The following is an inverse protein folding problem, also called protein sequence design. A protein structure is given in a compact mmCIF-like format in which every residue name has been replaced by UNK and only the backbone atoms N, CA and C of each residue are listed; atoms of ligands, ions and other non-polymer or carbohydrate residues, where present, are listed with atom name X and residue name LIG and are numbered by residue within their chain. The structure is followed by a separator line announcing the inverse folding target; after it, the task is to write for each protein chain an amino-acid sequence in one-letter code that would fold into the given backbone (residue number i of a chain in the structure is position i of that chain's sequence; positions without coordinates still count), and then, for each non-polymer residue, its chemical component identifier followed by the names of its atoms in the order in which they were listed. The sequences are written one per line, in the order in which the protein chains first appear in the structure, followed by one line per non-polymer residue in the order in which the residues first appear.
data_IF_989715804340
#
_entry.id   IF_989715804340
#
_cell.length_a   1.000
_cell.length_b   1.000
_cell.length_c   1.000
_cell.angle_alpha   90.00
_cell.angle_beta   90.00
_cell.angle_gamma   90.00
#
_symmetry.space_group_name_H-M   'P 1'
#
loop_
_entity.id
_entity.type
_entity.pdbx_description
1 polymer ?
#
# COMPACT_ATOMS: atom_id res chain seq x y z
N UNK A 1 19.49 0.48 9.80
CA UNK A 1 18.85 -0.18 11.53
C UNK A 1 19.64 -1.73 10.73
N UNK A 2 19.72 -2.86 11.75
CA UNK A 2 20.23 -3.82 11.60
C UNK A 2 18.32 -4.34 11.74
N UNK A 3 17.68 -5.74 11.24
CA UNK A 3 16.26 -6.48 11.25
C UNK A 3 16.21 -6.79 12.94
N UNK A 4 17.32 -7.04 13.32
CA UNK A 4 17.46 -6.97 15.03
C UNK A 4 17.03 -5.90 15.58
N UNK A 5 17.15 -4.59 15.54
CA UNK A 5 16.99 -3.98 16.43
C UNK A 5 15.49 -2.97 16.32
N UNK A 6 15.12 -3.59 14.84
CA UNK A 6 13.28 -3.35 14.45
C UNK A 6 13.07 -4.57 15.39
N UNK A 7 13.22 -5.23 15.00
CA UNK A 7 12.18 -6.25 15.67
C UNK A 7 12.20 -6.29 17.07
N UNK A 8 13.21 -5.59 17.96
CA UNK A 8 13.35 -5.60 19.46
C UNK A 8 12.47 -4.50 19.71
N UNK A 9 12.53 -3.62 18.96
CA UNK A 9 10.96 -2.52 18.68
C UNK A 9 9.83 -2.22 18.55
N UNK A 10 9.63 -3.43 17.37
CA UNK A 10 8.31 -3.93 17.53
C UNK A 10 7.35 -4.90 19.18
N UNK A 11 8.67 -6.03 19.39
CA UNK A 11 7.94 -5.90 20.82
C UNK A 11 7.99 -5.39 21.81
N UNK A 12 8.67 -4.31 21.98
CA UNK A 12 8.53 -3.27 23.51
C UNK A 12 7.61 -2.56 22.80
N UNK A 13 7.17 -1.96 21.48
CA UNK A 13 5.75 -1.10 21.33
C UNK A 13 4.33 -2.46 21.57
N UNK A 14 4.51 -3.43 21.45
CA UNK A 14 3.70 -4.66 21.93
C UNK A 14 3.03 -4.74 23.43
N UNK A 15 4.48 -4.84 24.22
CA UNK A 15 4.78 -4.87 25.34
C UNK A 15 4.04 -3.79 26.18
N UNK A 16 4.04 -2.22 25.92
CA UNK A 16 3.67 -1.25 26.04
C UNK A 16 1.94 -1.02 25.42
N UNK A 17 1.77 -1.73 24.77
CA UNK A 17 0.13 -1.74 24.60
C UNK A 17 -0.30 -2.75 25.34
N UNK A 18 0.49 -3.89 25.76
CA UNK A 18 -0.24 -4.85 26.39
C UNK A 18 -0.47 -4.28 27.68
N UNK A 19 0.47 -3.61 28.56
CA UNK A 19 0.23 -3.03 29.97
C UNK A 19 -0.30 -1.97 29.99
N UNK A 20 -0.85 -1.26 28.65
CA UNK A 20 -2.10 -0.50 28.84
C UNK A 20 -3.36 -1.11 28.59
N UNK A 21 -3.06 -2.53 28.53
CA UNK A 21 -4.54 -3.01 28.39
C UNK A 21 -4.99 -3.73 27.11
N UNK A 22 -3.92 -3.95 26.28
CA UNK A 22 -3.95 -4.66 25.07
C UNK A 22 -5.06 -3.46 23.64
N UNK A 23 -5.11 -2.29 24.53
CA UNK A 23 -5.32 -0.97 23.29
C UNK A 23 -4.63 0.09 23.66
N UNK A 24 -4.62 1.36 22.49
CA UNK A 24 -4.02 2.09 23.05
C UNK A 24 -3.67 2.90 21.84
N UNK A 25 -4.07 4.45 21.54
CA UNK A 25 -3.85 5.65 20.71
C UNK A 25 -2.99 5.47 20.22
N UNK A 26 -2.75 6.15 19.34
CA UNK A 26 -1.53 6.99 18.56
C UNK A 26 -0.73 7.77 19.13
N UNK A 27 -1.76 8.78 19.98
CA UNK A 27 -1.34 9.96 20.15
C UNK A 27 -0.34 9.57 21.63
N UNK A 28 -0.87 8.76 22.42
CA UNK A 28 -0.46 7.88 23.92
C UNK A 28 0.80 7.49 23.46
N UNK A 29 1.08 6.30 22.62
CA UNK A 29 2.08 5.97 21.81
C UNK A 29 2.95 6.40 21.70
N UNK A 30 2.92 7.53 20.63
CA UNK A 30 4.23 9.05 20.41
C UNK A 30 4.55 9.65 21.82
N UNK A 31 3.28 9.80 22.81
CA UNK A 31 3.70 10.46 24.50
C UNK A 31 4.87 9.16 24.82
N UNK A 32 4.37 8.34 24.89
CA UNK A 32 5.37 7.01 25.74
C UNK A 32 6.34 6.89 24.89
N UNK A 33 6.50 6.80 23.83
CA UNK A 33 8.13 6.61 22.93
C UNK A 33 8.86 7.67 23.07
N UNK A 34 8.50 9.03 23.52
CA UNK A 34 9.06 9.97 22.96
C UNK A 34 9.93 10.16 24.76
N UNK A 35 8.94 9.74 25.77
CA UNK A 35 9.39 9.46 27.05
C UNK A 35 10.47 8.46 27.37
N UNK A 36 10.39 6.96 26.69
CA UNK A 36 11.11 6.16 26.94
C UNK A 36 12.23 6.41 25.39
N UNK A 37 12.47 7.46 25.12
CA UNK A 37 13.95 7.54 23.78
C UNK A 37 14.01 6.31 22.95
N UNK A 38 12.24 5.85 22.38
CA UNK A 38 11.87 4.35 21.90
C UNK A 38 11.99 4.84 20.29
N UNK A 39 11.87 6.73 20.13
CA UNK A 39 11.97 7.06 18.53
C UNK A 39 11.23 8.35 18.49
N UNK A 40 10.90 8.95 17.58
CA UNK A 40 9.99 10.15 17.17
C UNK A 40 8.90 9.72 16.73
N UNK A 41 8.04 10.22 16.19
CA UNK A 41 6.42 10.15 15.76
C UNK A 41 6.25 8.97 14.13
N UNK A 42 7.28 9.41 13.70
CA UNK A 42 7.70 8.42 12.07
C UNK A 42 7.91 6.85 12.95
N UNK A 43 8.70 6.96 13.53
CA UNK A 43 8.96 5.20 14.33
C UNK A 43 8.03 4.57 14.87
N UNK A 44 7.24 5.66 15.55
CA UNK A 44 5.62 5.27 15.61
C UNK A 44 4.62 4.66 14.39
N UNK A 45 4.76 5.54 13.81
CA UNK A 45 3.65 5.09 12.48
C UNK A 45 4.29 4.09 11.94
N UNK A 46 5.31 3.75 11.37
CA UNK A 46 5.87 2.46 10.68
C UNK A 46 6.00 1.38 11.68
N UNK A 47 5.88 1.49 12.82
CA UNK A 47 5.95 0.24 13.58
C UNK A 47 4.26 0.08 13.77
N UNK A 48 3.47 0.93 13.97
CA UNK A 48 2.35 0.58 14.51
C UNK A 48 1.18 0.13 12.92
N UNK A 49 2.33 0.47 11.80
CA UNK A 49 1.81 -0.17 10.59
C UNK A 49 2.18 -1.73 10.53
N UNK A 50 3.48 -1.76 10.88
CA UNK A 50 4.28 -3.05 10.41
C UNK A 50 3.45 -4.30 11.39
N UNK A 51 3.25 -3.38 12.80
CA UNK A 51 2.16 -4.61 13.63
C UNK A 51 0.86 -5.06 13.21
N UNK A 52 -0.10 -3.86 12.63
CA UNK A 52 -1.30 -4.26 11.86
C UNK A 52 -0.60 -5.28 10.39
N UNK A 53 0.06 -5.08 9.70
CA UNK A 53 0.52 -5.64 8.51
C UNK A 53 0.70 -7.36 8.70
N UNK A 54 1.34 -7.38 9.94
CA UNK A 54 1.86 -8.78 10.55
C UNK A 54 0.92 -9.47 11.15
N UNK A 55 -0.62 -8.80 11.24
CA UNK A 55 -2.07 -9.34 12.17
C UNK A 55 -1.38 -9.67 13.37
N UNK A 56 0.01 -8.68 14.49
CA UNK A 56 -0.29 -9.11 15.66
C UNK A 56 -1.11 -7.92 16.32
N UNK A 57 -1.91 -7.38 15.50
CA UNK A 57 -2.57 -5.84 16.09
C UNK A 57 -3.57 -5.69 14.88
N UNK A 58 -5.11 -5.14 15.19
CA UNK A 58 -5.85 -4.34 14.00
C UNK A 58 -5.96 -2.97 14.62
N UNK A 59 -6.18 -2.71 13.47
CA UNK A 59 -6.92 -0.74 13.81
C UNK A 59 -8.06 -0.82 13.87
N UNK A 60 -8.95 -0.45 15.16
CA UNK A 60 -10.88 -0.71 14.99
C UNK A 60 -11.11 0.60 14.84
N UNK A 61 -9.92 1.63 15.09
CA UNK A 61 -10.39 3.08 14.17
C UNK A 61 -9.66 3.67 13.19
N UNK A 62 -9.53 2.81 12.72
CA UNK A 62 -9.01 2.92 11.21
C UNK A 62 -7.35 4.02 11.05
N UNK A 63 -7.52 4.39 9.81
CA UNK A 63 -6.12 5.18 9.59
C UNK A 63 -6.51 6.80 9.70
N UNK A 64 -5.33 7.29 9.99
CA UNK A 64 -5.32 9.11 9.83
C UNK A 64 -4.57 8.90 9.39
N UNK A 65 -3.92 10.26 8.26
CA UNK A 65 -2.34 10.81 7.81
C UNK A 65 -2.45 11.66 8.99
N UNK A 66 -0.98 11.80 8.86
CA UNK A 66 -0.59 12.14 10.35
C UNK A 66 0.16 13.68 10.13
N UNK A 67 -0.06 14.70 10.66
CA UNK A 67 0.75 16.44 10.13
C UNK A 67 1.67 15.95 10.48
N UNK A 68 2.48 16.62 9.66
CA UNK A 68 4.12 16.83 9.66
C UNK A 68 5.14 15.50 8.95
N UNK A 69 4.62 14.37 8.68
CA UNK A 69 4.96 13.64 8.13
C UNK A 69 4.21 13.21 6.36
N UNK A 70 4.50 13.55 5.69
CA UNK A 70 4.75 13.63 4.05
C UNK A 70 2.99 12.76 3.71
N UNK A 71 2.24 13.10 3.96
CA UNK A 71 0.97 11.86 3.49
C UNK A 71 1.48 10.62 4.12
N UNK A 72 2.22 10.37 4.74
CA UNK A 72 2.02 8.85 6.21
C UNK A 72 0.79 8.75 6.65
N UNK A 73 -0.31 7.65 6.53
CA UNK A 73 -1.11 7.09 7.54
C UNK A 73 -0.64 6.08 8.47
N UNK A 74 -1.11 6.68 9.76
CA UNK A 74 -0.86 5.55 10.35
C UNK A 74 -2.48 5.33 11.17
N UNK A 75 -2.20 3.82 12.30
CA UNK A 75 -3.67 3.94 12.68
C UNK A 75 -3.92 4.68 13.86
N UNK A 76 -5.19 5.15 14.01
CA UNK A 76 -5.22 6.03 15.01
C UNK A 76 -5.69 5.59 16.72
N UNK A 77 -5.42 4.07 16.90
CA UNK A 77 -6.40 3.29 17.86
C UNK A 77 -5.55 1.81 17.25
N UNK A 78 -4.45 1.03 18.11
CA UNK A 78 -4.11 -0.26 18.13
C UNK A 78 -4.19 -0.87 19.19
N UNK A 79 -5.13 -2.05 18.34
CA UNK A 79 -5.68 -3.57 19.38
C UNK A 79 -4.62 -4.48 19.29
N UNK A 80 -4.46 -5.08 20.52
CA UNK A 80 -3.67 -6.58 20.47
C UNK A 80 -4.68 -7.80 19.77
N UNK A 81 -4.04 -8.67 18.43
CA UNK A 81 -4.47 -9.63 18.77
C UNK A 81 -3.93 -10.60 19.71
N UNK A 82 -4.62 -11.22 20.57
CA UNK A 82 -4.27 -11.71 21.90
C UNK A 82 -4.23 -13.55 20.74
N UNK A 83 -3.01 -13.99 20.73
CA UNK A 83 -2.63 -15.09 19.59
C UNK A 83 -3.98 -16.71 20.22
N UNK A 84 -4.99 -16.93 19.01
CA UNK A 84 -4.88 -18.54 18.93
C UNK A 84 -4.34 -18.33 17.14
N UNK A 85 -3.92 -20.00 17.35
CA UNK A 85 -3.52 -19.94 16.25
C UNK A 85 -4.64 -20.64 15.02
N UNK A 86 -4.35 -19.70 13.76
CA UNK A 86 -4.43 -20.63 12.25
C UNK A 86 -5.25 -19.15 11.47
N UNK A 87 -4.98 -19.04 10.32
CA UNK A 87 -5.70 -18.19 8.89
C UNK A 87 -7.06 -18.89 9.11
N UNK A 88 -8.03 -17.77 8.86
CA UNK A 88 -9.19 -18.22 8.19
C UNK A 88 -8.93 -17.12 6.99
N UNK A 89 -9.38 -17.88 5.89
CA UNK A 89 -9.92 -16.99 4.64
C UNK A 89 -10.56 -15.72 4.47
N UNK A 90 -10.88 -14.69 3.99
CA UNK A 90 -11.19 -13.54 3.98
C UNK A 90 -12.66 -13.05 4.55
N UNK A 91 -12.99 -12.23 5.64
CA UNK A 91 -13.89 -12.00 6.31
C UNK A 91 -14.74 -11.14 5.32
N UNK A 92 -15.69 -11.04 5.50
CA UNK A 92 -16.95 -10.85 4.39
C UNK A 92 -17.61 -9.41 4.67
N UNK A 93 -18.30 -9.03 3.68
CA UNK A 93 -19.03 -7.68 3.72
C UNK A 93 -20.39 -8.38 5.19
N UNK A 94 -20.71 -7.28 5.63
CA UNK A 94 -21.37 -6.32 5.85
C UNK A 94 -21.68 -4.65 6.65
N UNK A 95 -21.29 -3.79 5.22
CA UNK A 95 -22.51 -2.92 4.79
C UNK A 95 -22.81 -2.32 6.62
N UNK A 96 -22.35 -0.69 6.63
CA UNK A 96 -22.99 0.56 6.65
C UNK A 96 -22.45 1.24 6.82
N UNK A 97 -22.05 2.72 6.24
CA UNK A 97 -23.04 3.05 5.72
C UNK A 97 -22.36 4.13 4.25
N UNK A 98 -22.86 4.91 2.97
CA UNK A 98 -22.59 6.34 2.90
C UNK A 98 -21.75 7.49 3.55
N UNK A 99 -21.19 7.80 2.55
CA UNK A 99 -20.81 8.81 0.99
C UNK A 99 -19.42 8.52 0.39
N UNK A 100 -19.85 7.61 -0.56
CA UNK A 100 -18.94 8.34 -1.87
C UNK A 100 -19.72 7.61 -3.25
N UNK A 101 -19.48 7.88 -4.31
CA UNK A 101 -20.49 8.15 -5.63
C UNK A 101 -19.77 7.26 -6.27
N UNK A 102 -19.88 5.98 -6.69
CA UNK A 102 -19.56 4.70 -7.51
C UNK A 102 -19.32 5.41 -9.04
N UNK A 103 -18.03 5.72 -9.29
CA UNK A 103 -17.69 6.19 -10.74
C UNK A 103 -17.25 5.08 -11.20
N UNK A 104 -18.93 4.75 -11.66
CA UNK A 104 -18.65 3.57 -12.68
C UNK A 104 -17.68 3.73 -14.06
N UNK A 105 -16.52 3.31 -14.26
CA UNK A 105 -15.27 2.91 -14.81
C UNK A 105 -16.08 1.83 -15.95
N UNK A 106 -15.59 1.67 -16.94
CA UNK A 106 -16.20 0.67 -17.96
C UNK A 106 -15.55 0.21 -18.32
N UNK A 107 -15.81 -1.43 -18.70
CA UNK A 107 -14.91 -2.55 -18.83
C UNK A 107 -13.74 -1.99 -20.19
N UNK A 108 -14.51 -0.92 -20.96
CA UNK A 108 -13.39 -0.87 -22.10
C UNK A 108 -12.48 0.52 -21.70
N UNK A 109 -13.07 1.15 -20.78
CA UNK A 109 -12.06 2.07 -20.10
C UNK A 109 -10.81 1.38 -19.40
N UNK A 110 -10.65 0.03 -19.09
CA UNK A 110 -9.84 -0.36 -18.28
C UNK A 110 -9.44 -1.40 -19.23
N UNK A 111 -9.62 -1.45 -20.41
CA UNK A 111 -8.82 -2.17 -21.82
C UNK A 111 -8.01 -0.83 -22.21
N UNK A 112 -8.35 0.12 -22.28
CA UNK A 112 -7.55 1.76 -22.88
C UNK A 112 -6.30 1.68 -21.95
N UNK A 113 -6.76 1.80 -20.49
CA UNK A 113 -5.74 1.81 -19.41
C UNK A 113 -5.16 1.18 -19.80
N UNK A 114 -5.20 -0.25 -19.75
CA UNK A 114 -4.28 -1.09 -19.69
C UNK A 114 -3.47 -0.99 -20.70
N UNK A 115 -3.66 -0.74 -22.70
CA UNK A 115 -2.74 -0.71 -23.04
C UNK A 115 -1.82 0.54 -22.98
N UNK A 116 -2.02 1.20 -22.92
CA UNK A 116 -1.17 2.48 -22.25
C UNK A 116 0.26 2.30 -21.04
N UNK A 117 -0.55 1.49 -20.12
CA UNK A 117 0.58 0.95 -19.19
C UNK A 117 1.63 -0.21 -19.78
N UNK A 118 0.91 -0.88 -21.14
CA UNK A 118 1.65 -2.02 -21.28
C UNK A 118 2.61 -1.15 -22.51
N UNK A 119 2.16 -0.64 -22.85
CA UNK A 119 2.77 0.38 -23.80
C UNK A 119 4.16 1.07 -23.08
N UNK A 120 3.86 1.87 -21.79
CA UNK A 120 4.90 1.83 -21.06
C UNK A 120 5.72 1.09 -20.28
N UNK A 121 5.80 -0.11 -20.12
CA UNK A 121 6.23 -1.09 -20.03
C UNK A 121 7.02 -1.14 -21.01
N UNK A 122 6.64 -1.66 -21.73
CA UNK A 122 7.81 -1.77 -23.31
C UNK A 122 9.08 -1.01 -23.38
N UNK A 123 8.82 0.34 -22.98
CA UNK A 123 9.71 1.70 -23.37
C UNK A 123 10.60 1.01 -21.76
N UNK A 124 9.61 1.21 -20.59
CA UNK A 124 10.66 0.92 -19.36
C UNK A 124 10.22 -0.32 -18.70
N UNK A 125 11.59 -1.34 -18.80
CA UNK A 125 11.13 -2.78 -18.45
C UNK A 125 11.24 -3.18 -16.64
N UNK A 126 12.01 -1.84 -15.71
CA UNK A 126 11.81 -1.44 -14.32
C UNK A 126 11.50 -0.52 -14.11
N UNK A 127 10.97 -0.40 -13.08
CA UNK A 127 10.26 0.97 -12.73
C UNK A 127 9.93 0.49 -11.81
N UNK A 128 10.20 2.01 -10.74
CA UNK A 128 9.14 1.84 -8.87
C UNK A 128 8.17 1.93 -9.24
N UNK A 129 7.03 1.04 -8.41
CA UNK A 129 5.93 1.11 -8.23
C UNK A 129 5.14 2.16 -7.86
N UNK A 130 5.73 3.30 -7.09
CA UNK A 130 5.19 4.85 -6.79
C UNK A 130 4.93 5.73 -8.26
N UNK A 131 6.55 5.58 -8.82
CA UNK A 131 6.90 6.43 -9.97
C UNK A 131 5.93 5.82 -11.41
N UNK A 132 5.94 4.45 -11.15
CA UNK A 132 4.46 3.67 -12.33
C UNK A 132 3.45 3.88 -12.07
N UNK A 133 3.04 4.64 -10.99
CA UNK A 133 1.71 4.47 -10.62
C UNK A 133 1.39 6.23 -10.79
N UNK A 134 2.45 7.24 -10.93
CA UNK A 134 2.31 8.50 -11.36
C UNK A 134 2.56 8.80 -12.68
N UNK A 135 3.54 8.26 -13.18
CA UNK A 135 3.76 8.71 -14.88
C UNK A 135 2.87 8.02 -15.10
N UNK A 136 1.61 6.84 -15.01
CA UNK A 136 0.13 6.44 -15.72
C UNK A 136 -0.75 7.18 -15.38
N UNK A 137 -0.72 8.04 -14.08
CA UNK A 137 -1.72 9.00 -14.44
C UNK A 137 -1.08 10.28 -15.09
N UNK A 138 -0.30 10.61 -15.40
CA UNK A 138 0.78 11.74 -16.13
C UNK A 138 0.23 11.50 -17.63
N UNK A 139 -0.20 10.15 -18.23
CA UNK A 139 -0.42 9.57 -19.13
C UNK A 139 -1.93 9.46 -19.61
N UNK A 140 -3.00 10.07 -18.54
CA UNK A 140 -4.15 10.08 -18.60
C UNK A 140 -4.78 9.04 -18.09
N UNK A 141 -4.41 7.57 -17.48
CA UNK A 141 -4.79 6.42 -16.73
C UNK A 141 -5.53 7.18 -15.48
N UNK A 142 -7.42 6.53 -15.36
CA UNK A 142 -7.98 6.87 -14.41
C UNK A 142 -7.89 6.41 -13.03
N UNK A 143 -7.22 4.92 -13.30
CA UNK A 143 -7.03 3.90 -11.94
C UNK A 143 -6.22 3.41 -12.12
N UNK A 144 -4.47 3.61 -12.31
CA UNK A 144 -3.73 2.88 -12.35
C UNK A 144 -3.06 2.12 -11.40
N UNK A 145 -3.73 1.96 -9.95
CA UNK A 145 -3.69 0.66 -8.69
C UNK A 145 -4.78 -0.70 -9.81
N UNK A 146 -5.82 -0.09 -10.25
CA UNK A 146 -6.53 -1.44 -10.94
C UNK A 146 -6.11 -1.71 -11.71
N UNK A 147 -5.11 -1.35 -12.61
CA UNK A 147 -4.58 -1.50 -13.95
C UNK A 147 -3.21 -1.96 -13.75
N UNK A 148 -1.98 -2.02 -12.07
CA UNK A 148 -1.11 -2.96 -12.11
C UNK A 148 -1.82 -4.19 -11.32
N UNK A 149 -2.64 -3.77 -10.61
CA UNK A 149 -3.32 -5.20 -9.81
C UNK A 149 -4.03 -6.24 -11.33
N UNK A 150 -4.01 -5.53 -12.12
CA UNK A 150 -4.88 -6.25 -13.36
C UNK A 150 -3.25 -7.63 -14.82
N UNK A 151 -2.00 -5.96 -14.44
CA UNK A 151 -0.78 -6.62 -14.77
C UNK A 151 -0.43 -8.08 -14.20
N UNK A 152 -0.16 -7.60 -12.75
CA UNK A 152 0.10 -8.86 -12.20
C UNK A 152 -0.75 -9.78 -12.28
N UNK A 153 -2.30 -9.74 -12.06
CA UNK A 153 -2.70 -11.29 -12.04
C UNK A 153 -2.93 -11.87 -13.68
N UNK A 154 -2.38 -11.01 -14.89
CA UNK A 154 -2.36 -11.43 -15.96
C UNK A 154 -0.57 -11.97 -15.77
N UNK A 155 0.11 -11.84 -14.98
CA UNK A 155 1.45 -12.54 -14.97
C UNK A 155 2.34 -11.73 -15.86
N UNK A 156 2.13 -10.21 -16.37
CA UNK A 156 2.72 -9.72 -17.37
C UNK A 156 3.88 -8.63 -16.55
N UNK A 157 3.61 -8.53 -15.33
CA UNK A 157 4.78 -7.91 -14.34
C UNK A 157 4.73 -8.64 -12.66
N UNK A 158 6.36 -8.33 -12.59
CA UNK A 158 6.00 -8.89 -10.84
C UNK A 158 6.59 -7.79 -10.30
N UNK A 159 6.21 -8.06 -9.01
CA UNK A 159 6.63 -6.85 -7.91
C UNK A 159 8.02 -7.70 -7.56
N UNK A 160 8.80 -6.95 -7.05
CA UNK A 160 9.72 -7.41 -6.04
C UNK A 160 9.48 -6.07 -4.55
N UNK A 161 10.38 -7.22 -3.36
CA UNK A 161 9.74 -6.78 -2.12
C UNK A 161 10.49 -5.29 -1.77
N UNK A 162 11.16 -4.41 -2.64
CA UNK A 162 11.83 -3.16 -3.08
C UNK A 162 11.11 -2.76 -3.26
N UNK A 163 9.86 -3.08 -4.12
CA UNK A 163 8.68 -1.90 -4.38
C UNK A 163 8.81 -1.65 -6.03
N UNK A 164 9.31 -2.58 -6.74
CA UNK A 164 9.88 -2.30 -8.64
C UNK A 164 8.90 -3.37 -8.26
N UNK A 165 8.23 -2.72 -10.13
CA UNK A 165 7.36 -3.85 -11.08
C UNK A 165 8.49 -3.65 -12.02
N UNK A 166 8.76 -4.80 -12.42
CA UNK A 166 9.80 -5.62 -13.39
C UNK A 166 8.57 -6.09 -14.64
N UNK A 167 8.80 -5.81 -15.65
CA UNK A 167 7.79 -6.04 -17.11
C UNK A 167 8.30 -7.50 -16.89
N UNK A 168 7.41 -8.86 -17.61
CA UNK A 168 8.05 -10.36 -17.72
C UNK A 168 7.69 -10.33 -19.62
N UNK A 169 8.61 -11.62 -19.60
CA UNK A 169 8.24 -12.07 -21.20
C UNK A 169 6.66 -11.84 -21.85
N UNK A 170 5.95 -12.42 -20.95
CA UNK A 170 4.12 -11.97 -21.63
C UNK A 170 4.11 -11.08 -21.69
N UNK A 171 4.44 -9.85 -21.42
CA UNK A 171 4.24 -8.75 -21.58
C UNK A 171 3.69 -8.38 -23.32
N UNK A 172 2.81 -7.92 -23.78
CA UNK A 172 2.23 -8.27 -24.89
C UNK A 172 3.09 -6.60 -25.71
N UNK A 173 3.85 -6.78 -26.85
CA UNK A 173 4.29 -5.84 -27.69
C UNK A 173 3.84 -5.69 -28.23
N UNK A 174 2.81 -3.99 -27.86
CA UNK A 174 2.35 -2.55 -28.31
C UNK A 174 3.41 -2.44 -29.17
N UNK A 175 3.54 -2.19 -30.46
CA UNK A 175 4.01 -1.43 -31.01
C UNK A 175 3.18 -0.34 -31.23
N UNK A 176 3.43 1.02 -30.85
CA UNK A 176 3.11 2.02 -31.13
C UNK A 176 2.70 2.13 -32.32
N UNK A 177 1.49 2.44 -33.42
CA UNK A 177 1.32 2.28 -34.64
C UNK A 177 1.73 4.29 -34.67
N UNK A 178 2.29 3.73 -36.44
CA UNK A 178 3.13 5.27 -36.42
C UNK A 178 2.58 6.50 -36.22
N UNK A 179 3.26 7.44 -35.50
CA UNK A 179 3.12 9.05 -35.21
C UNK A 179 2.24 9.36 -36.84
N UNK A 180 1.22 9.90 -36.71
CA UNK A 180 0.80 10.92 -37.99
C UNK A 180 1.92 11.69 -39.09
N UNK A 181 2.84 11.62 -38.57
CA UNK A 181 4.06 12.20 -39.51
C UNK A 181 3.99 11.53 -40.74
N UNK A 182 3.60 10.56 -41.23
CA UNK A 182 3.89 9.65 -42.01
C UNK A 182 2.61 9.86 -43.36
N UNK A 183 2.01 11.11 -42.90
CA UNK A 183 0.95 12.20 -43.80
C UNK A 183 0.98 13.03 -44.15
N UNK A 184 2.14 13.01 -45.87
CA UNK A 184 2.31 14.60 -46.03
C UNK A 184 3.01 13.89 -47.67
#
# INVERSE_FOLDING_TARGET
MSEDTFEKLLERYRKAIEEKGGEASFEELVEWAQREDMGSMLVVAVILNEMVSRGVAEAPQGYRVVEGLDGLAAPSVVKLLKTETSPPEPMPSITVAKTVTPATLTLEEVKEDLEVAVAYLNDYWSVGELRFLDDLKALGVKDPGKVLKKLLELGYVERTPSGVINATEKLPKVRRGLSLAEFT
#
